data_IF_718993611370
#
_entry.id   IF_718993611370
#
_cell.length_a   1.000
_cell.length_b   1.000
_cell.length_c   1.000
_cell.angle_alpha   90.00
_cell.angle_beta   90.00
_cell.angle_gamma   90.00
#
_symmetry.space_group_name_H-M   'P 1'
#
loop_
_entity.id
_entity.type
_entity.pdbx_description
1 polymer ?
#
# COMPACT_ATOMS: atom_id res chain seq x y z
N UNK A 1 -4.44 47.66 -6.64
CA UNK A 1 -3.27 47.70 -5.30
C UNK A 1 -3.46 47.22 -4.05
N UNK A 2 -4.31 47.92 -3.53
CA UNK A 2 -4.58 47.70 -2.11
C UNK A 2 -4.66 46.59 -1.93
N UNK A 3 -6.20 46.43 -2.38
CA UNK A 3 -7.32 44.54 -2.27
C UNK A 3 -5.74 43.19 -2.46
N UNK A 4 -5.25 43.76 -3.64
CA UNK A 4 -4.61 42.96 -3.67
C UNK A 4 -3.10 42.14 -2.49
N UNK A 5 -2.79 43.46 -2.55
CA UNK A 5 -1.94 43.55 -1.08
C UNK A 5 -2.38 43.13 -0.13
N UNK A 6 -3.88 43.09 0.33
CA UNK A 6 -4.34 42.83 1.60
C UNK A 6 -4.85 41.06 1.77
N UNK A 7 -5.52 40.86 0.31
CA UNK A 7 -5.56 39.35 0.19
C UNK A 7 -4.70 38.21 -0.01
N UNK A 8 -3.39 38.97 -1.05
CA UNK A 8 -2.40 37.52 -1.09
C UNK A 8 -0.96 38.06 -0.98
N UNK A 9 -0.18 37.34 0.59
CA UNK A 9 0.11 37.95 0.99
C UNK A 9 1.82 38.09 -0.13
N UNK A 10 2.05 37.07 -1.28
CA UNK A 10 2.93 36.72 -2.55
C UNK A 10 2.83 38.28 -2.95
N UNK A 11 1.50 39.01 -3.50
CA UNK A 11 1.40 39.96 -4.48
C UNK A 11 1.95 41.21 -3.93
N UNK A 12 1.59 41.22 -2.11
CA UNK A 12 2.11 42.27 -1.31
C UNK A 12 3.19 42.47 -1.43
N UNK A 13 4.09 41.36 -2.09
CA UNK A 13 5.51 41.23 -1.79
C UNK A 13 6.52 41.93 -2.91
N UNK A 14 5.94 41.37 -4.11
CA UNK A 14 6.25 41.90 -5.06
C UNK A 14 5.70 43.63 -5.55
N UNK A 15 4.78 43.77 -5.13
CA UNK A 15 4.05 44.94 -5.20
C UNK A 15 4.57 46.33 -4.23
N UNK A 16 5.19 45.35 -3.68
CA UNK A 16 5.60 46.49 -2.18
C UNK A 16 7.08 46.61 -2.76
N UNK A 17 7.93 45.54 -3.25
CA UNK A 17 9.32 45.19 -3.68
C UNK A 17 9.60 46.43 -5.23
N UNK A 18 8.89 46.79 -5.86
CA UNK A 18 8.46 47.80 -7.00
C UNK A 18 8.82 48.96 -6.87
N UNK A 19 8.68 49.39 -5.44
CA UNK A 19 8.77 50.73 -5.57
C UNK A 19 9.80 51.65 -6.11
N UNK A 20 10.52 51.12 -6.38
CA UNK A 20 11.77 51.92 -6.80
C UNK A 20 11.70 53.12 -8.21
N UNK A 21 10.46 52.57 -8.26
CA UNK A 21 9.80 53.50 -9.84
C UNK A 21 8.51 54.67 -9.17
N UNK A 22 8.76 55.55 -8.80
CA UNK A 22 7.60 56.14 -7.98
C UNK A 22 7.17 57.82 -9.49
N UNK A 23 7.30 57.58 -10.77
CA UNK A 23 7.37 58.07 -11.89
C UNK A 23 5.79 57.99 -12.33
N UNK A 24 4.79 57.23 -11.65
CA UNK A 24 3.14 56.94 -12.24
C UNK A 24 3.53 56.00 -13.52
N UNK A 25 4.74 55.29 -13.91
CA UNK A 25 4.24 54.25 -14.99
C UNK A 25 4.19 52.74 -14.01
N UNK A 26 2.78 52.67 -15.15
CA UNK A 26 2.44 51.27 -15.02
C UNK A 26 3.23 50.04 -14.74
N UNK A 27 3.35 49.43 -13.21
CA UNK A 27 4.09 48.56 -12.93
C UNK A 27 4.11 47.35 -13.66
N UNK A 28 4.74 46.67 -14.16
CA UNK A 28 4.64 45.17 -15.13
C UNK A 28 4.60 44.44 -14.49
N UNK A 29 3.73 42.82 -13.45
CA UNK A 29 4.15 42.17 -13.11
C UNK A 29 3.93 40.87 -14.04
N UNK A 30 4.94 40.14 -14.42
CA UNK A 30 4.67 38.55 -15.59
C UNK A 30 4.80 37.68 -14.17
N UNK A 31 3.73 36.96 -14.40
CA UNK A 31 3.25 35.65 -14.24
C UNK A 31 2.90 34.06 -14.93
N UNK A 32 4.14 33.84 -15.29
CA UNK A 32 4.26 33.38 -16.71
C UNK A 32 3.80 31.67 -16.71
N UNK A 33 3.76 31.33 -15.61
CA UNK A 33 3.27 30.04 -14.68
C UNK A 33 1.73 30.28 -14.87
N UNK A 34 0.40 31.21 -15.22
CA UNK A 34 -0.51 30.91 -15.06
C UNK A 34 -1.14 31.41 -15.91
N UNK A 35 -2.12 30.60 -15.85
CA UNK A 35 -3.03 30.66 -17.52
C UNK A 35 -3.60 32.38 -17.31
N UNK A 36 -4.29 32.71 -18.43
CA UNK A 36 -5.14 33.88 -18.13
C UNK A 36 -6.24 33.64 -17.60
N UNK A 37 -6.77 32.79 -17.81
CA UNK A 37 -8.30 31.88 -17.45
C UNK A 37 -8.43 31.57 -16.06
N UNK A 38 -7.44 30.87 -15.69
CA UNK A 38 -7.13 30.95 -14.19
C UNK A 38 -7.05 31.98 -13.19
N UNK A 39 -6.39 32.74 -13.53
CA UNK A 39 -5.57 33.77 -13.01
C UNK A 39 -6.99 34.74 -13.05
N UNK A 40 -7.84 35.05 -14.10
CA UNK A 40 -9.33 35.69 -13.62
C UNK A 40 -10.39 35.19 -13.07
N UNK A 41 -10.56 33.94 -12.55
CA UNK A 41 -10.87 33.36 -11.64
C UNK A 41 -10.64 33.52 -10.40
N UNK A 42 -9.25 34.07 -10.06
CA UNK A 42 -8.57 33.96 -8.99
C UNK A 42 -8.64 35.57 -8.66
N UNK A 43 -8.57 36.48 -9.71
CA UNK A 43 -8.70 37.72 -9.62
C UNK A 43 -9.80 37.76 -9.17
N UNK A 44 -11.08 37.50 -9.63
CA UNK A 44 -12.62 37.66 -9.31
C UNK A 44 -12.95 36.78 -7.94
N UNK A 45 -12.27 36.12 -7.45
CA UNK A 45 -12.46 35.77 -5.84
C UNK A 45 -11.54 36.46 -4.93
N UNK A 46 -10.62 36.90 -5.44
CA UNK A 46 -9.51 38.27 -4.44
C UNK A 46 -10.46 39.62 -3.75
N UNK A 47 -11.40 39.97 -5.47
CA UNK A 47 -12.18 41.05 -5.02
C UNK A 47 -13.45 40.63 -4.40
N UNK A 48 -13.96 39.82 -4.96
CA UNK A 48 -15.65 39.22 -4.70
C UNK A 48 -15.70 38.30 -3.61
N UNK A 49 -14.92 37.40 -3.51
CA UNK A 49 -14.79 36.39 -2.27
C UNK A 49 -15.78 35.44 -2.45
N UNK A 50 -16.32 35.32 -3.51
CA UNK A 50 -17.03 34.33 -4.64
C UNK A 50 -15.99 33.29 -5.65
N UNK A 51 -15.76 32.33 -5.46
CA UNK A 51 -15.50 31.08 -6.51
C UNK A 51 -16.39 30.67 -7.35
N UNK A 52 -16.40 31.25 -8.45
CA UNK A 52 -17.47 31.01 -9.76
C UNK A 52 -17.10 29.30 -10.33
N UNK A 53 -16.99 28.22 -10.36
CA UNK A 53 -16.48 27.27 -10.60
C UNK A 53 -17.54 26.88 -11.38
N UNK A 54 -17.13 26.24 -13.11
CA UNK A 54 -17.80 25.45 -13.59
C UNK A 54 -17.95 24.07 -13.08
N UNK A 55 -18.48 23.54 -12.82
CA UNK A 55 -19.11 22.42 -11.76
C UNK A 55 -18.45 20.97 -13.04
N UNK A 56 -18.17 21.44 -14.02
CA UNK A 56 -18.09 20.19 -15.05
C UNK A 56 -16.48 20.15 -15.79
N UNK A 57 -15.37 21.13 -15.14
CA UNK A 57 -13.95 21.10 -14.83
C UNK A 57 -13.44 20.88 -13.67
N UNK A 58 -13.58 19.69 -13.21
CA UNK A 58 -12.06 19.41 -12.03
C UNK A 58 -10.98 19.29 -12.35
N UNK A 59 -10.44 19.35 -13.47
CA UNK A 59 -9.16 19.39 -13.99
C UNK A 59 -8.58 20.92 -13.41
N UNK A 60 -9.68 21.84 -13.51
CA UNK A 60 -9.35 23.50 -13.66
C UNK A 60 -9.18 23.71 -11.85
N UNK A 61 -9.79 22.91 -10.99
CA UNK A 61 -10.19 23.02 -9.73
C UNK A 61 -8.94 22.64 -9.26
N UNK A 62 -7.94 22.01 -9.38
CA UNK A 62 -6.78 21.40 -9.08
C UNK A 62 -5.61 22.58 -9.43
N UNK A 63 -5.96 23.04 -10.90
CA UNK A 63 -4.98 23.84 -11.10
C UNK A 63 -5.21 25.52 -10.28
N UNK A 64 -6.37 25.45 -9.72
CA UNK A 64 -7.08 26.30 -9.14
C UNK A 64 -6.09 27.02 -7.83
N UNK A 65 -6.11 25.39 -7.48
CA UNK A 65 -5.26 25.28 -6.13
C UNK A 65 -4.16 25.41 -6.25
N UNK A 66 -2.95 25.12 -7.31
CA UNK A 66 -2.03 25.10 -7.28
C UNK A 66 -1.44 26.62 -7.24
N UNK A 67 -2.72 27.12 -7.58
CA UNK A 67 -1.99 28.65 -8.11
C UNK A 67 -2.56 29.58 -7.00
N UNK A 68 -3.28 29.44 -5.90
CA UNK A 68 -3.96 29.79 -4.85
C UNK A 68 -2.54 29.71 -3.78
N UNK A 69 -2.06 28.35 -3.94
CA UNK A 69 -0.80 27.85 -3.39
C UNK A 69 0.49 29.08 -3.56
N UNK A 70 0.46 29.31 -4.80
CA UNK A 70 1.57 29.79 -5.25
C UNK A 70 1.32 31.48 -5.15
N UNK A 71 0.18 31.98 -4.90
CA UNK A 71 -0.70 33.19 -4.60
C UNK A 71 -0.09 33.49 -2.72
N UNK A 72 -0.15 32.52 -1.94
CA UNK A 72 -0.27 32.01 -0.49
C UNK A 72 -1.75 32.45 -0.26
N UNK A 73 -2.66 32.31 -1.25
CA UNK A 73 -4.41 32.48 -0.51
C UNK A 73 -4.67 31.20 0.22
N UNK A 74 -4.80 31.60 1.48
CA UNK A 74 -4.79 29.97 2.40
C UNK A 74 -6.19 29.65 2.88
N UNK A 75 -7.27 30.67 2.70
CA UNK A 75 -8.76 30.26 3.20
C UNK A 75 -9.25 29.87 1.63
N UNK A 76 -8.48 29.99 0.55
CA UNK A 76 -9.10 29.30 -0.46
C UNK A 76 -8.73 28.01 -0.85
N UNK A 77 -7.20 27.76 -0.40
CA UNK A 77 -6.22 26.29 -0.50
C UNK A 77 -7.04 25.42 0.45
N UNK A 78 -7.76 25.70 1.55
CA UNK A 78 -8.25 24.84 2.38
C UNK A 78 -9.52 24.81 2.01
N UNK A 79 -10.10 25.72 1.35
CA UNK A 79 -11.34 25.33 0.87
C UNK A 79 -11.71 24.19 -0.24
N UNK A 80 -11.00 24.79 -1.02
CA UNK A 80 -10.86 23.89 -2.40
C UNK A 80 -10.46 22.12 -1.69
N UNK A 81 -9.30 22.22 -1.06
CA UNK A 81 -8.93 20.63 -0.60
C UNK A 81 -9.99 19.95 0.29
N UNK A 82 -10.99 20.36 1.14
CA UNK A 82 -12.27 19.82 1.37
C UNK A 82 -13.08 19.79 0.42
N UNK A 83 -13.20 20.33 -0.26
CA UNK A 83 -14.18 20.55 -1.73
C UNK A 83 -13.71 19.61 -2.42
N UNK A 84 -12.69 19.03 -2.96
CA UNK A 84 -12.19 17.93 -4.17
C UNK A 84 -12.43 17.01 -3.10
N UNK A 85 -11.86 17.16 -2.20
CA UNK A 85 -12.31 15.59 -1.17
C UNK A 85 -13.23 15.16 -0.74
N UNK A 86 -14.38 15.87 -0.64
CA UNK A 86 -15.87 15.71 0.02
C UNK A 86 -16.69 15.63 -1.58
N UNK A 87 -16.75 16.37 -2.30
CA UNK A 87 -17.45 16.08 -3.28
C UNK A 87 -16.90 15.25 -4.85
N UNK A 88 -15.67 15.41 -5.38
CA UNK A 88 -15.06 15.22 -6.17
C UNK A 88 -13.77 13.93 -5.80
N UNK A 89 -14.35 12.92 -4.78
CA UNK A 89 -13.10 12.13 -4.75
C UNK A 89 -13.29 10.67 -5.45
N UNK A 90 -14.20 10.27 -6.58
CA UNK A 90 -14.18 9.71 -8.16
C UNK A 90 -13.46 10.24 -8.61
N UNK A 91 -13.51 11.38 -9.23
CA UNK A 91 -12.60 12.13 -10.00
C UNK A 91 -11.50 12.18 -9.74
N UNK A 92 -10.55 12.53 -8.65
CA UNK A 92 -9.69 12.28 -7.45
C UNK A 92 -8.56 10.94 -8.07
N UNK A 93 -9.60 10.18 -7.67
CA UNK A 93 -9.54 8.29 -8.13
C UNK A 93 -9.01 8.42 -9.97
N UNK A 94 -9.49 8.89 -10.66
CA UNK A 94 -9.98 8.95 -11.93
C UNK A 94 -8.30 9.51 -12.75
N UNK A 95 -8.01 10.60 -11.93
CA UNK A 95 -6.57 11.38 -12.43
C UNK A 95 -6.06 11.82 -11.14
N UNK A 96 -5.43 10.41 -10.34
CA UNK A 96 -4.80 10.45 -9.32
C UNK A 96 -3.09 10.91 -9.03
N UNK A 97 -2.95 10.44 -10.67
CA UNK A 97 -1.11 11.12 -11.07
C UNK A 97 -1.27 12.41 -11.56
N UNK A 98 -2.11 13.03 -11.88
CA UNK A 98 -2.24 14.75 -11.83
C UNK A 98 -2.29 15.48 -10.27
N UNK A 99 -3.54 14.47 -9.70
CA UNK A 99 -3.81 14.99 -8.36
C UNK A 99 -2.39 14.98 -7.27
N UNK A 100 -1.84 13.55 -7.76
CA UNK A 100 -0.78 13.45 -6.85
C UNK A 100 0.67 14.51 -7.09
N UNK A 101 0.65 14.57 -8.22
CA UNK A 101 2.06 15.62 -9.00
C UNK A 101 1.59 17.17 -8.31
N UNK A 102 0.39 17.66 -8.48
CA UNK A 102 0.27 18.85 -8.20
C UNK A 102 0.29 19.01 -6.68
N UNK A 103 -0.15 18.04 -5.42
CA UNK A 103 -0.43 17.59 -3.86
C UNK A 103 1.19 18.25 -3.35
N UNK A 104 2.13 17.25 -4.08
CA UNK A 104 3.60 16.63 -4.43
C UNK A 104 4.78 17.64 -3.76
N UNK A 105 4.45 18.99 -5.12
CA UNK A 105 4.50 20.00 -5.43
C UNK A 105 4.59 20.90 -4.04
N UNK A 106 3.71 20.80 -3.57
CA UNK A 106 3.11 21.90 -2.25
C UNK A 106 3.54 21.69 -1.27
N UNK A 107 3.74 22.48 -0.24
CA UNK A 107 3.88 22.16 1.58
C UNK A 107 2.54 22.27 1.94
N UNK A 108 1.88 23.06 1.45
CA UNK A 108 0.03 23.43 2.09
C UNK A 108 -0.70 22.96 1.62
N UNK A 109 -0.77 21.77 0.69
CA UNK A 109 -1.96 20.83 0.30
C UNK A 109 -1.43 19.87 1.15
N UNK A 110 -1.68 20.08 2.45
CA UNK A 110 -1.62 18.37 3.41
C UNK A 110 -2.73 17.75 3.44
N UNK A 111 -3.65 18.40 3.46
CA UNK A 111 -5.31 16.84 3.52
C UNK A 111 -5.40 16.40 2.30
N UNK A 112 -4.84 17.14 1.05
CA UNK A 112 -5.22 16.02 -0.53
C UNK A 112 -4.08 15.55 -0.25
N UNK A 113 -2.52 15.50 -0.02
CA UNK A 113 -1.87 14.91 0.17
C UNK A 113 -1.92 13.61 0.65
N UNK A 114 -2.46 13.66 2.80
CA UNK A 114 -2.68 13.09 2.99
C UNK A 114 -3.89 11.82 2.37
N UNK A 115 -5.04 12.74 1.91
CA UNK A 115 -6.18 11.69 1.18
C UNK A 115 -5.45 10.85 -0.07
N UNK A 116 -4.83 11.57 -0.67
CA UNK A 116 -4.21 10.95 -1.93
C UNK A 116 -3.72 9.51 -1.21
N UNK A 117 -2.85 9.43 -0.19
CA UNK A 117 -1.74 8.92 0.60
C UNK A 117 -2.53 7.67 1.00
N UNK A 118 -4.00 7.72 1.69
CA UNK A 118 -4.62 7.34 2.20
C UNK A 118 -5.17 6.27 1.49
N UNK A 119 -5.69 6.76 0.53
CA UNK A 119 -6.78 6.04 -1.30
C UNK A 119 -5.49 5.07 -1.53
N UNK A 120 -3.89 5.61 -1.36
CA UNK A 120 -3.14 4.66 -2.13
C UNK A 120 -2.46 3.54 -0.96
N UNK A 121 -2.31 3.96 -0.10
CA UNK A 121 -2.15 2.55 1.34
C UNK A 121 -3.31 1.53 1.10
N UNK A 122 -5.16 1.95 1.41
CA UNK A 122 -6.16 1.36 0.93
C UNK A 122 -6.71 0.52 -0.38
N UNK A 123 -6.04 0.68 -1.38
CA UNK A 123 -6.32 -0.16 -2.80
C UNK A 123 -5.13 0.23 -3.74
N UNK A 124 -4.12 0.06 -3.82
CA UNK A 124 -2.70 0.31 -4.29
C UNK A 124 -2.81 -0.04 -5.48
N UNK A 125 -3.77 -1.53 -5.85
CA UNK A 125 -3.71 -1.56 -7.20
C UNK A 125 -4.66 -1.21 -8.12
N UNK A 126 -5.58 -0.17 -7.68
CA UNK A 126 -6.85 0.47 -8.38
C UNK A 126 -5.91 1.63 -9.14
N UNK A 127 -4.34 1.89 -8.54
CA UNK A 127 -3.77 2.81 -9.02
C UNK A 127 -2.24 2.43 -9.54
N UNK A 128 -1.63 1.20 -9.34
CA UNK A 128 -1.10 0.45 -10.47
C UNK A 128 -0.71 0.63 -11.23
N UNK A 129 -2.01 0.65 -12.12
CA UNK A 129 -2.22 0.51 -13.55
C UNK A 129 -2.47 2.01 -14.66
N UNK A 130 -2.82 3.36 -14.12
CA UNK A 130 -2.89 4.57 -14.35
C UNK A 130 -1.97 5.26 -13.68
N UNK A 131 -1.28 5.29 -13.05
CA UNK A 131 -0.40 5.99 -12.14
C UNK A 131 1.40 4.85 -11.53
N UNK A 132 1.91 5.90 -12.21
CA UNK A 132 3.20 5.10 -12.55
C UNK A 132 3.85 5.55 -10.88
N UNK A 133 4.20 4.66 -10.07
CA UNK A 133 4.62 4.41 -8.85
C UNK A 133 6.70 5.04 -8.74
N UNK A 134 6.72 5.10 -9.98
CA UNK A 134 8.19 5.69 -10.00
C UNK A 134 7.97 7.52 -10.05
N UNK A 135 7.23 8.14 -10.23
CA UNK A 135 6.93 9.58 -10.34
C UNK A 135 6.27 9.92 -9.03
N UNK A 136 6.37 9.09 -7.72
CA UNK A 136 6.36 10.00 -6.25
C UNK A 136 7.98 10.60 -5.99
N UNK A 137 7.12 11.67 -5.23
CA UNK A 137 8.59 12.01 -4.65
C UNK A 137 8.96 10.78 -3.80
N UNK A 138 10.47 10.99 -2.90
CA UNK A 138 10.94 10.32 -2.03
C UNK A 138 9.88 10.62 -0.46
N UNK A 139 9.48 11.65 -0.39
CA UNK A 139 9.08 12.03 0.83
C UNK A 139 7.46 11.24 0.91
N UNK A 140 7.34 11.17 -0.35
CA UNK A 140 5.63 10.40 -0.53
C UNK A 140 5.71 8.58 -0.62
N UNK A 141 6.90 8.51 -1.03
CA UNK A 141 7.23 7.04 -1.35
C UNK A 141 7.09 6.78 0.43
N UNK A 142 8.19 7.02 0.89
CA UNK A 142 8.64 7.09 2.52
C UNK A 142 7.23 7.11 2.97
N UNK A 143 6.22 8.22 2.56
CA UNK A 143 5.07 8.39 3.79
C UNK A 143 4.06 7.09 3.35
N UNK A 144 4.18 6.21 2.24
CA UNK A 144 3.46 5.21 2.07
C UNK A 144 4.03 3.68 2.64
N UNK A 145 5.53 3.92 2.42
CA UNK A 145 5.93 2.15 2.64
C UNK A 145 6.07 2.18 4.39
N UNK A 146 6.14 3.89 4.95
CA UNK A 146 6.31 3.57 6.06
C UNK A 146 5.17 2.87 6.86
N UNK A 147 3.44 2.57 6.66
CA UNK A 147 2.51 2.05 7.14
C UNK A 147 2.00 0.50 7.29
N UNK A 148 1.96 0.94 8.84
CA UNK A 148 1.53 -0.66 8.46
C UNK A 148 -0.03 -0.93 7.92
N UNK A 149 -0.51 -0.31 7.40
CA UNK A 149 -2.14 -0.45 6.87
C UNK A 149 -2.06 -0.73 5.19
N UNK A 150 -0.79 -0.20 4.97
CA UNK A 150 -0.33 -0.40 3.55
C UNK A 150 -0.68 -2.06 2.99
N UNK A 151 -1.68 -1.93 1.68
CA UNK A 151 -2.47 -2.93 1.86
C UNK A 151 -1.81 -3.67 0.35
N UNK A 152 -0.71 -4.05 0.52
CA UNK A 152 0.77 -4.71 -0.53
C UNK A 152 1.71 -5.66 0.05
N UNK A 153 1.87 -6.60 -0.62
CA UNK A 153 2.57 -7.69 -0.12
C UNK A 153 3.62 -6.86 0.26
N UNK A 154 4.82 -7.27 1.02
CA UNK A 154 6.20 -6.45 1.22
C UNK A 154 7.07 -7.22 0.15
N UNK A 155 6.50 -8.18 -0.56
CA UNK A 155 7.72 -8.04 -1.65
C UNK A 155 7.40 -7.10 -2.43
N UNK A 156 6.05 -7.38 -3.21
CA UNK A 156 5.63 -5.94 -3.77
C UNK A 156 6.01 -4.43 -3.89
N UNK A 157 5.98 -3.99 -2.37
CA UNK A 157 6.30 -3.12 -1.91
C UNK A 157 7.75 -2.85 -2.48
N UNK A 158 8.93 -4.27 -2.15
CA UNK A 158 10.07 -4.04 -2.40
C UNK A 158 10.53 -3.99 -3.59
N UNK A 159 9.80 -4.51 -4.73
CA UNK A 159 9.71 -4.39 -6.47
C UNK A 159 9.42 -2.98 -6.62
N UNK A 160 8.31 -2.25 -6.05
CA UNK A 160 8.64 -0.89 -6.33
C UNK A 160 9.03 -0.06 -6.18
N UNK A 161 9.76 -0.63 -4.69
CA UNK A 161 11.18 0.37 -4.38
C UNK A 161 12.38 0.12 -5.42
N UNK A 162 12.41 -1.08 -5.54
CA UNK A 162 13.57 -1.01 -6.42
C UNK A 162 13.51 -0.31 -7.93
N UNK A 163 12.28 -0.44 -8.41
CA UNK A 163 11.49 -0.17 -9.47
C UNK A 163 11.51 1.48 -9.39
N UNK A 164 11.26 2.18 -8.21
CA UNK A 164 11.43 3.92 -8.38
C UNK A 164 12.85 4.30 -8.00
N UNK A 165 14.03 3.01 -7.32
CA UNK A 165 15.17 3.34 -7.26
C UNK A 165 15.89 3.51 -8.56
N UNK A 166 15.68 2.67 -9.44
CA UNK A 166 16.35 2.62 -11.06
C UNK A 166 15.71 3.23 -12.11
N UNK A 167 14.67 4.31 -11.58
CA UNK A 167 13.94 5.34 -12.24
C UNK A 167 14.55 6.68 -11.92
N UNK A 168 14.70 6.77 -10.49
CA UNK A 168 15.81 7.87 -9.98
C UNK A 168 17.42 7.50 -10.80
N UNK A 169 17.81 7.01 -10.97
CA UNK A 169 18.89 6.57 -11.95
C UNK A 169 18.71 5.58 -13.22
N UNK A 170 18.64 6.69 -14.18
CA UNK A 170 18.64 6.07 -15.73
C UNK A 170 19.35 5.27 -16.30
N UNK A 171 20.56 5.25 -15.79
CA UNK A 171 22.11 4.90 -16.12
C UNK A 171 21.95 3.26 -15.93
N UNK A 172 21.30 2.95 -14.92
CA UNK A 172 21.29 1.54 -14.06
C UNK A 172 19.95 0.67 -15.16
N UNK A 173 20.80 -0.40 -15.37
CA UNK A 173 19.86 -1.60 -16.08
C UNK A 173 19.12 -2.32 -15.45
N UNK A 174 18.30 -2.68 -15.08
CA UNK A 174 17.26 -4.07 -14.16
C UNK A 174 18.33 -5.12 -13.71
N UNK A 175 18.54 -5.66 -14.54
CA UNK A 175 20.34 -6.64 -13.90
C UNK A 175 21.10 -6.32 -13.10
N UNK A 176 20.80 -6.82 -11.62
CA UNK A 176 21.73 -6.71 -10.43
C UNK A 176 23.49 -7.51 -10.84
N UNK A 177 23.28 -8.05 -11.83
CA UNK A 177 24.62 -9.21 -12.13
C UNK A 177 25.41 -8.83 -13.44
N UNK A 178 25.00 -7.63 -13.56
CA UNK A 178 26.01 -6.02 -14.74
C UNK A 178 26.26 -5.27 -13.54
N UNK A 179 25.95 -4.95 -12.71
CA UNK A 179 26.28 -3.73 -11.40
C UNK A 179 27.64 -4.04 -10.85
N UNK A 180 28.40 -2.43 -11.33
CA UNK A 180 29.49 -2.48 -10.77
C UNK A 180 29.40 -2.09 -9.29
N UNK A 181 30.78 -2.04 -8.43
CA UNK A 181 30.60 -1.36 -6.75
C UNK A 181 29.82 -0.01 -6.85
N UNK A 182 30.27 1.07 -7.96
CA UNK A 182 29.94 2.09 -7.89
C UNK A 182 28.50 2.48 -8.33
N UNK A 183 27.88 1.19 -9.53
CA UNK A 183 26.18 1.32 -9.50
C UNK A 183 25.41 1.04 -8.22
N UNK A 184 26.30 -0.16 -7.34
CA UNK A 184 25.12 -0.91 -6.13
C UNK A 184 25.65 0.64 -5.21
N UNK A 185 26.89 1.67 -5.04
CA UNK A 185 26.76 2.64 -3.90
C UNK A 185 25.75 3.53 -4.55
N UNK A 186 25.68 3.98 -5.80
CA UNK A 186 24.95 4.76 -5.94
C UNK A 186 23.10 4.50 -6.27
N UNK A 187 22.89 3.04 -6.54
CA UNK A 187 21.73 2.60 -5.56
C UNK A 187 21.03 2.59 -4.23
N UNK A 188 22.35 2.67 -3.43
CA UNK A 188 22.13 2.22 -1.98
C UNK A 188 21.47 4.01 -1.72
N UNK A 189 22.50 4.89 -2.22
CA UNK A 189 22.84 6.01 -2.11
C UNK A 189 21.32 6.66 -2.28
N UNK A 190 20.37 6.37 -2.98
CA UNK A 190 19.38 6.56 -3.50
C UNK A 190 18.22 6.48 -3.03
N UNK A 191 18.25 4.84 -2.21
CA UNK A 191 16.91 4.26 -1.37
C UNK A 191 17.14 3.46 0.30
N UNK A 192 18.65 4.89 0.55
CA UNK A 192 19.08 4.55 1.99
C UNK A 192 18.09 4.97 2.95
N UNK A 193 17.00 5.81 2.58
CA UNK A 193 15.79 6.37 3.43
C UNK A 193 15.01 5.11 3.46
N UNK A 194 14.09 4.54 2.05
CA UNK A 194 13.47 3.27 1.51
C UNK A 194 14.29 1.72 2.51
N UNK A 195 15.46 1.46 2.18
CA UNK A 195 15.72 0.35 2.66
C UNK A 195 15.27 0.14 4.11
N UNK A 196 15.05 1.25 5.17
CA UNK A 196 14.72 0.61 6.49
C UNK A 196 13.63 0.56 6.83
N UNK A 197 12.59 0.82 6.07
CA UNK A 197 11.04 0.73 5.62
C UNK A 197 10.50 -0.50 5.32
N UNK A 198 11.47 -1.62 4.59
CA UNK A 198 11.38 -2.73 3.82
C UNK A 198 11.09 -3.77 5.30
N UNK A 199 10.41 -4.29 5.61
CA UNK A 199 10.02 -5.68 6.21
C UNK A 199 10.67 -7.05 5.46
N UNK A 200 11.83 -6.77 5.82
CA UNK A 200 12.32 -8.05 4.76
C UNK A 200 12.03 -9.31 5.49
N UNK A 201 12.38 -9.07 6.65
CA UNK A 201 12.16 -10.73 7.48
C UNK A 201 10.36 -11.15 7.13
N UNK A 202 9.73 -10.24 6.36
CA UNK A 202 8.14 -10.98 6.67
C UNK A 202 8.00 -11.62 4.66
N UNK A 203 9.51 -11.63 4.23
CA UNK A 203 9.16 -12.79 2.96
C UNK A 203 9.55 -13.79 3.07
N UNK A 204 8.72 -14.49 2.38
CA UNK A 204 9.32 -16.00 2.20
C UNK A 204 10.69 -16.05 2.05
N UNK A 205 11.58 -17.49 2.13
CA UNK A 205 12.58 -18.12 1.78
C UNK A 205 12.54 -17.91 0.15
N UNK A 206 11.72 -18.58 -0.59
CA UNK A 206 11.72 -18.10 -2.09
C UNK A 206 12.06 -16.91 -2.31
N UNK A 207 10.97 -16.17 -1.81
CA UNK A 207 11.49 -14.52 -2.37
C UNK A 207 12.22 -13.81 -2.16
N UNK A 208 12.83 -13.94 -1.06
CA UNK A 208 14.73 -13.40 -0.36
C UNK A 208 15.00 -13.86 -1.35
N UNK A 209 15.39 -15.47 -2.12
CA UNK A 209 16.44 -15.59 -2.66
C UNK A 209 16.00 -15.42 -4.04
N UNK A 210 15.01 -14.81 -4.77
CA UNK A 210 15.01 -15.56 -5.92
C UNK A 210 14.80 -13.56 -5.94
N UNK A 211 14.67 -12.52 -5.43
CA UNK A 211 14.26 -11.31 -5.55
C UNK A 211 15.16 -10.13 -4.89
N UNK A 212 15.57 -10.23 -3.37
CA UNK A 212 16.26 -9.26 -2.46
C UNK A 212 17.81 -10.16 -2.61
N UNK A 213 17.96 -11.45 -3.01
CA UNK A 213 19.53 -11.62 -2.61
C UNK A 213 20.38 -11.47 -4.07
N UNK A 214 19.55 -11.29 -4.98
CA UNK A 214 20.61 -10.38 -6.30
C UNK A 214 21.02 -8.90 -5.40
N UNK A 215 20.46 -8.60 -4.90
CA UNK A 215 20.64 -6.97 -4.66
C UNK A 215 21.36 -6.88 -3.15
N UNK A 216 21.77 -7.81 -2.61
CA UNK A 216 22.18 -7.95 -1.13
C UNK A 216 23.36 -7.14 -0.85
N UNK A 217 23.92 -6.80 -1.79
CA UNK A 217 25.21 -5.19 -1.97
C UNK A 217 24.53 -3.77 -1.26
N UNK A 218 23.21 -3.97 -1.61
CA UNK A 218 22.42 -3.25 -1.39
C UNK A 218 22.08 -2.87 0.38
N UNK A 219 22.09 -3.54 1.16
CA UNK A 219 21.83 -4.10 2.44
C UNK A 219 23.22 -4.02 3.32
N UNK A 220 22.76 -3.60 4.75
CA UNK A 220 23.93 -4.04 5.64
C UNK A 220 24.14 -5.25 5.82
N UNK A 221 25.72 -5.43 5.88
CA UNK A 221 26.26 -6.84 6.36
C UNK A 221 25.07 -7.57 7.51
N UNK A 222 25.41 -6.99 8.75
CA UNK A 222 24.67 -7.33 9.44
C UNK A 222 23.08 -7.68 9.13
N UNK A 223 22.53 -6.88 8.73
CA UNK A 223 20.94 -7.40 8.48
C UNK A 223 20.39 -8.34 7.52
N UNK A 224 21.65 -8.90 6.47
CA UNK A 224 21.68 -9.71 5.58
C UNK A 224 22.21 -11.07 6.45
N UNK A 225 23.33 -11.05 6.99
CA UNK A 225 23.08 -12.38 7.88
C UNK A 225 22.05 -12.98 8.89
N UNK A 226 21.11 -11.46 9.71
CA UNK A 226 20.31 -11.90 10.30
C UNK A 226 19.39 -12.33 9.50
N UNK A 227 19.35 -12.22 8.20
CA UNK A 227 17.73 -12.47 7.33
C UNK A 227 18.09 -14.52 6.95
N UNK A 228 19.68 -14.22 6.52
CA UNK A 228 19.68 -15.55 6.13
C UNK A 228 19.78 -16.51 7.34
N UNK A 229 20.48 -15.91 8.74
CA UNK A 229 20.04 -16.99 9.71
C UNK A 229 18.53 -17.13 10.22
N UNK A 230 17.98 -15.90 9.93
CA UNK A 230 15.98 -16.08 9.87
C UNK A 230 15.40 -17.26 9.72
N UNK A 231 16.25 -17.66 7.92
CA UNK A 231 15.60 -18.54 7.31
C UNK A 231 16.25 -20.01 7.72
N UNK A 232 17.63 -19.92 8.13
CA UNK A 232 17.82 -21.54 8.52
C UNK A 232 17.79 -21.71 9.76
N UNK A 233 17.72 -20.76 10.85
CA UNK A 233 17.56 -21.57 11.85
C UNK A 233 16.44 -21.14 12.68
N UNK A 234 15.52 -22.04 12.98
CA UNK A 234 14.10 -21.21 13.40
C UNK A 234 14.07 -20.83 14.87
N UNK A 235 14.85 -20.97 15.76
CA UNK A 235 15.11 -21.06 16.92
C UNK A 235 16.28 -19.10 17.18
N UNK A 236 16.53 -18.32 15.86
CA UNK A 236 16.99 -17.25 15.61
C UNK A 236 16.22 -16.37 16.26
N UNK A 237 16.38 -15.34 16.98
CA UNK A 237 15.89 -14.07 17.78
C UNK A 237 15.74 -12.95 16.75
N UNK A 238 14.59 -12.13 16.61
CA UNK A 238 15.29 -10.69 16.04
C UNK A 238 15.76 -9.41 16.97
N UNK A 239 16.12 -8.65 16.51
CA UNK A 239 16.33 -7.38 16.84
C UNK A 239 15.16 -6.71 17.30
N UNK A 240 14.92 -5.98 19.07
CA UNK A 240 13.68 -5.47 18.71
C UNK A 240 13.37 -4.57 18.02
N UNK A 241 14.27 -4.12 17.28
CA UNK A 241 14.08 -3.14 15.97
C UNK A 241 13.41 -3.33 14.68
N UNK A 242 12.98 -4.99 14.69
CA UNK A 242 12.31 -5.65 13.33
C UNK A 242 11.05 -5.04 13.25
N UNK A 243 10.98 -4.13 12.25
CA UNK A 243 9.68 -4.47 11.90
C UNK A 243 8.46 -5.26 11.42
N UNK A 244 7.50 -5.16 12.07
CA UNK A 244 6.41 -6.47 12.05
C UNK A 244 5.50 -6.48 10.94
N UNK A 245 5.46 -7.30 9.97
CA UNK A 245 3.90 -7.33 8.78
C UNK A 245 3.32 -6.46 8.86
N UNK A 246 2.88 -6.06 7.28
CA UNK A 246 1.76 -4.94 7.16
C UNK A 246 0.83 -5.42 7.50
N UNK A 247 -0.44 -4.86 8.06
CA UNK A 247 -1.71 -5.48 8.65
C UNK A 247 -2.96 -4.89 7.25
N UNK A 248 -2.18 -6.21 6.61
CA UNK A 248 -3.39 -6.55 4.90
C UNK A 248 -4.42 -7.04 5.36
N UNK A 249 -5.58 -6.59 4.89
CA UNK A 249 -7.41 -6.99 5.00
C UNK A 249 -7.16 -8.60 4.59
N UNK A 250 -7.99 -9.01 5.42
CA UNK A 250 -8.32 -10.47 5.28
C UNK A 250 -8.52 -10.68 3.75
N UNK A 251 -9.86 -10.19 3.58
CA UNK A 251 -10.10 -10.49 1.78
C UNK A 251 -9.39 -10.46 1.11
N UNK A 252 -8.00 -9.80 1.25
CA UNK A 252 -6.90 -10.26 0.10
C UNK A 252 -6.44 -11.50 0.27
N UNK A 253 -6.94 -12.36 1.45
CA UNK A 253 -5.75 -13.72 1.73
C UNK A 253 -6.93 -14.80 1.51
N UNK A 254 -8.33 -14.30 1.98
CA UNK A 254 -8.94 -15.56 1.65
C UNK A 254 -10.39 -14.69 1.33
N UNK A 255 -11.20 -15.76 0.37
CA UNK A 255 -12.18 -14.95 -0.09
C UNK A 255 -13.45 -16.03 0.73
N UNK A 256 -13.83 -15.58 1.71
CA UNK A 256 -14.29 -16.31 2.91
C UNK A 256 -15.53 -15.37 3.35
N UNK A 257 -17.18 -15.66 3.37
CA UNK A 257 -18.37 -14.69 4.09
C UNK A 257 -18.04 -15.18 5.35
N UNK A 258 -17.37 -16.13 5.68
CA UNK A 258 -17.66 -17.19 7.17
C UNK A 258 -16.50 -16.86 7.91
N UNK A 259 -15.15 -16.41 7.55
CA UNK A 259 -14.11 -16.16 8.38
C UNK A 259 -13.66 -14.81 7.84
N UNK A 260 -13.81 -14.11 8.89
CA UNK A 260 -13.46 -12.52 8.75
C UNK A 260 -12.26 -12.24 9.41
N UNK A 261 -12.03 -12.99 10.29
CA UNK A 261 -11.01 -12.46 11.72
C UNK A 261 -9.33 -12.92 11.45
N UNK A 262 -8.77 -12.15 10.90
CA UNK A 262 -7.68 -12.68 9.97
C UNK A 262 -6.40 -13.72 11.23
N UNK A 263 -7.03 -13.47 12.96
CA UNK A 263 -6.29 -14.37 13.40
C UNK A 263 -6.58 -15.28 13.13
N UNK A 264 -7.39 -16.13 12.85
CA UNK A 264 -8.31 -17.77 12.09
C UNK A 264 -7.07 -18.16 11.49
N UNK A 265 -7.35 -17.41 10.36
CA UNK A 265 -6.33 -17.67 8.76
C UNK A 265 -4.57 -17.83 9.38
N UNK A 266 -4.10 -16.63 10.19
CA UNK A 266 -2.84 -16.97 11.03
C UNK A 266 -2.65 -18.17 11.54
N UNK A 267 -3.53 -18.50 12.51
CA UNK A 267 -3.40 -19.80 13.66
C UNK A 267 -3.35 -20.91 12.68
N UNK A 268 -3.94 -20.60 11.64
CA UNK A 268 -4.31 -22.12 10.52
C UNK A 268 -2.93 -22.67 9.96
N UNK A 269 -2.45 -20.96 9.21
CA UNK A 269 -1.55 -21.22 8.56
C UNK A 269 -0.25 -22.43 9.73
N UNK A 270 -0.31 -21.16 11.01
CA UNK A 270 1.09 -21.83 11.60
C UNK A 270 0.70 -23.27 12.04
N UNK A 271 -0.15 -23.59 11.99
CA UNK A 271 -0.88 -25.00 12.17
C UNK A 271 -0.10 -26.07 11.36
N UNK A 272 -0.27 -25.68 9.83
CA UNK A 272 0.27 -26.13 8.96
C UNK A 272 1.39 -26.55 8.65
N UNK A 273 2.11 -24.88 8.86
CA UNK A 273 3.21 -25.40 8.78
C UNK A 273 4.28 -26.04 9.62
N UNK A 274 3.49 -26.52 10.75
CA UNK A 274 3.50 -27.08 12.60
C UNK A 274 4.80 -26.73 12.61
N UNK A 275 4.59 -25.20 12.35
CA UNK A 275 5.77 -23.97 13.63
C UNK A 275 5.83 -24.13 14.31
N UNK A 276 6.55 -25.21 15.15
CA UNK A 276 7.09 -25.25 16.94
C UNK A 276 6.78 -23.47 17.00
N UNK A 277 6.14 -23.74 18.05
CA UNK A 277 6.06 -22.43 19.14
C UNK A 277 7.22 -21.64 19.10
N UNK A 278 8.78 -21.92 19.08
CA UNK A 278 10.05 -21.75 19.26
C UNK A 278 10.03 -20.56 18.33
N UNK A 279 9.50 -20.89 16.66
CA UNK A 279 9.81 -19.62 15.79
C UNK A 279 9.48 -18.38 15.94
N UNK A 280 10.26 -17.91 16.98
CA UNK A 280 9.92 -16.48 17.23
C UNK A 280 9.26 -15.37 16.12
N UNK A 281 9.98 -15.89 14.61
CA UNK A 281 9.57 -14.69 13.28
C UNK A 281 8.09 -15.42 12.80
N UNK A 282 7.81 -16.53 12.79
CA UNK A 282 6.65 -16.73 12.21
C UNK A 282 5.36 -16.05 11.85
N UNK A 283 5.25 -14.71 13.54
CA UNK A 283 4.58 -13.61 13.15
C UNK A 283 4.68 -12.72 12.31
N UNK A 284 6.15 -13.00 12.06
CA UNK A 284 6.45 -11.88 10.69
C UNK A 284 6.07 -12.49 9.14
N UNK A 285 6.01 -13.65 9.15
CA UNK A 285 5.89 -14.29 7.41
C UNK A 285 4.26 -14.00 6.98
N UNK A 286 4.51 -13.25 5.77
CA UNK A 286 2.84 -13.29 5.00
C UNK A 286 2.27 -14.51 5.33
N UNK A 287 0.97 -14.95 5.53
CA UNK A 287 -0.02 -16.23 5.76
C UNK A 287 -0.34 -16.49 4.12
N UNK A 288 -0.16 -17.69 4.07
CA UNK A 288 -0.87 -18.66 2.61
C UNK A 288 -1.81 -17.63 1.84
N UNK A 289 -1.73 -17.63 0.73
CA UNK A 289 -2.99 -17.04 0.13
C UNK A 289 -3.78 -18.31 -0.04
N UNK A 290 -5.15 -18.05 0.12
CA UNK A 290 -6.12 -19.29 -0.04
C UNK A 290 -6.79 -19.55 -1.62
N UNK A 291 -6.67 -19.95 -1.78
CA UNK A 291 -7.81 -20.23 -3.37
C UNK A 291 -8.78 -20.89 -2.96
N UNK A 292 -10.16 -20.26 -3.60
CA UNK A 292 -11.41 -21.05 -3.09
C UNK A 292 -11.67 -21.75 -4.41
N UNK A 293 -11.59 -23.04 -3.43
CA UNK A 293 -12.13 -24.33 -4.60
C UNK A 293 -13.86 -24.17 -4.56
N UNK A 294 -14.15 -24.62 -3.08
CA UNK A 294 -15.81 -24.53 -3.16
C UNK A 294 -16.31 -23.62 -1.68
N UNK A 295 -17.71 -23.05 -2.72
CA UNK A 295 -18.31 -22.42 -1.55
C UNK A 295 -19.68 -22.82 -1.99
N UNK A 296 -20.17 -23.50 -0.24
CA UNK A 296 -21.60 -24.35 -0.42
C UNK A 296 -22.79 -23.40 -0.96
N UNK A 297 -22.91 -22.14 -0.38
CA UNK A 297 -23.75 -21.30 -0.91
C UNK A 297 -23.40 -20.70 -2.44
N UNK A 298 -22.53 -21.54 -2.95
CA UNK A 298 -22.60 -20.88 -4.41
C UNK A 298 -22.65 -22.89 -5.28
N UNK A 299 -22.08 -23.43 -4.95
CA UNK A 299 -21.62 -24.63 -5.75
C UNK A 299 -22.68 -25.79 -4.78
N UNK A 300 -23.21 -25.71 -3.75
CA UNK A 300 -24.03 -26.91 -3.23
C UNK A 300 -23.11 -27.66 -2.30
N UNK A 301 -23.44 -28.43 -1.30
CA UNK A 301 -23.01 -29.58 -0.67
C UNK A 301 -22.83 -30.55 -1.16
N UNK A 302 -23.32 -31.34 -1.97
CA UNK A 302 -23.09 -32.31 -2.47
C UNK A 302 -22.12 -32.97 -2.69
N UNK A 303 -21.76 -34.08 -2.09
CA UNK A 303 -20.40 -35.20 -2.60
C UNK A 303 -20.12 -34.82 -4.24
N UNK A 304 -21.03 -35.19 -5.05
CA UNK A 304 -21.15 -35.16 -6.65
C UNK A 304 -20.07 -34.19 -7.26
N UNK A 305 -20.94 -32.64 -6.02
CA UNK A 305 -20.11 -31.42 -6.74
C UNK A 305 -18.66 -31.36 -6.15
N UNK A 306 -18.34 -31.49 -4.34
CA UNK A 306 -17.07 -31.65 -4.03
C UNK A 306 -15.74 -32.53 -4.91
N UNK A 307 -16.58 -33.57 -5.14
CA UNK A 307 -15.37 -34.13 -5.89
C UNK A 307 -15.11 -33.45 -7.56
N UNK A 308 -16.48 -32.69 -8.16
CA UNK A 308 -15.92 -32.15 -9.51
C UNK A 308 -15.06 -31.17 -8.99
N UNK A 309 -14.89 -30.09 -7.62
CA UNK A 309 -14.01 -28.96 -8.00
C UNK A 309 -12.57 -29.42 -7.24
N UNK A 310 -12.76 -30.24 -5.83
CA UNK A 310 -11.41 -30.70 -5.22
C UNK A 310 -10.78 -31.45 -5.27
N UNK A 311 -11.03 -33.00 -6.35
CA UNK A 311 -10.77 -34.37 -6.55
C UNK A 311 -8.79 -33.58 -7.57
N UNK A 312 -8.01 -34.21 -6.69
CA UNK A 312 -6.70 -33.79 -7.46
C UNK A 312 -6.39 -32.99 -7.12
N UNK A 313 -6.84 -32.18 -5.68
CA UNK A 313 -6.16 -30.85 -4.83
C UNK A 313 -5.57 -31.67 -3.74
N UNK A 314 -4.33 -31.14 -3.10
CA UNK A 314 -3.63 -31.06 -2.26
C UNK A 314 -3.43 -30.20 -1.23
N UNK A 315 -3.37 -30.01 0.18
CA UNK A 315 -3.46 -29.23 0.96
C UNK A 315 -4.43 -28.13 1.28
N UNK A 316 -5.48 -28.69 1.34
CA UNK A 316 -6.95 -28.13 1.53
C UNK A 316 -7.25 -27.97 3.14
N UNK A 317 -7.81 -26.58 3.01
CA UNK A 317 -9.14 -26.28 4.45
C UNK A 317 -9.66 -26.37 4.12
N UNK A 318 -10.91 -26.88 4.74
CA UNK A 318 -12.35 -26.91 4.96
C UNK A 318 -12.74 -25.86 6.32
N UNK A 319 -13.76 -24.79 5.94
CA UNK A 319 -14.49 -23.37 6.99
C UNK A 319 -16.10 -24.51 6.94
N UNK A 320 -16.40 -24.45 7.98
CA UNK A 320 -17.61 -24.79 8.00
C UNK A 320 -18.46 -24.31 9.43
N UNK A 321 -19.69 -23.20 8.68
CA UNK A 321 -19.80 -22.82 9.98
C UNK A 321 -21.28 -22.73 10.16
N UNK A 322 -21.54 -23.42 11.68
CA UNK A 322 -22.85 -23.78 12.58
C UNK A 322 -23.83 -23.24 12.31
N UNK A 323 -25.19 -24.01 11.68
CA UNK A 323 -26.14 -22.81 11.71
C UNK A 323 -26.72 -22.16 13.15
N UNK A 324 -26.73 -20.90 13.61
CA UNK A 324 -27.19 -20.44 14.69
C UNK A 324 -26.68 -20.35 15.95
N UNK A 325 -25.21 -20.87 15.21
CA UNK A 325 -23.95 -20.51 16.09
C UNK A 325 -23.03 -19.56 15.45
N UNK A 326 -22.16 -18.66 16.22
CA UNK A 326 -20.94 -18.00 15.69
C UNK A 326 -20.02 -18.94 16.18
N UNK A 327 -20.03 -20.77 15.47
CA UNK A 327 -18.77 -21.26 15.99
C UNK A 327 -18.56 -21.72 14.08
N UNK A 328 -16.94 -21.55 14.15
CA UNK A 328 -16.58 -22.31 12.83
C UNK A 328 -15.76 -23.66 13.06
N UNK A 329 -16.11 -24.53 12.42
CA UNK A 329 -15.56 -26.12 12.81
C UNK A 329 -14.66 -26.28 11.18
N UNK A 330 -13.76 -26.59 11.71
CA UNK A 330 -12.74 -27.46 9.59
C UNK A 330 -12.01 -28.30 10.11
N UNK A 331 -11.59 -28.76 9.31
CA UNK A 331 -10.27 -29.30 8.81
C UNK A 331 -8.99 -28.63 8.08
N UNK A 332 -7.19 -29.35 8.12
CA UNK A 332 -6.80 -29.79 7.07
C UNK A 332 -6.37 -30.48 6.67
N UNK A 333 -6.58 -31.43 5.48
CA UNK A 333 -5.90 -32.30 4.98
C UNK A 333 -4.97 -32.19 3.27
N UNK A 334 -3.69 -32.00 3.97
CA UNK A 334 -2.40 -32.36 3.31
C UNK A 334 -2.78 -33.34 2.16
N UNK A 335 -3.54 -34.50 1.77
CA UNK A 335 -3.21 -35.18 1.40
C UNK A 335 -4.44 -34.78 -0.15
N UNK A 336 -4.11 -35.68 -1.50
CA UNK A 336 -4.71 -35.54 -2.79
C UNK A 336 -5.92 -36.05 -2.30
N UNK A 337 -7.06 -35.36 -2.56
CA UNK A 337 -8.63 -35.92 -3.01
C UNK A 337 -8.85 -36.97 -3.68
N UNK A 338 -9.28 -37.73 -3.61
CA UNK A 338 -9.86 -39.13 -4.49
C UNK A 338 -11.09 -39.34 -4.41
N UNK A 339 -11.70 -39.80 -5.70
CA UNK A 339 -13.28 -40.85 -5.97
C UNK A 339 -13.27 -42.28 -5.30
N UNK A 340 -12.15 -42.37 -5.59
CA UNK A 340 -11.69 -44.10 -5.71
C UNK A 340 -11.77 -44.78 -4.23
N UNK A 341 -12.33 -44.44 -3.32
CA UNK A 341 -12.68 -45.47 -2.45
C UNK A 341 -11.58 -45.88 -1.39
N UNK A 342 -10.55 -45.50 -1.22
CA UNK A 342 -9.35 -45.52 -0.34
C UNK A 342 -9.02 -45.35 0.76
N UNK A 343 -8.61 -45.06 1.89
CA UNK A 343 -8.17 -44.60 2.79
C UNK A 343 -7.02 -44.25 2.72
N UNK A 344 -6.73 -42.60 3.05
CA UNK A 344 -4.83 -42.42 3.23
C UNK A 344 -4.69 -42.31 4.05
N UNK A 345 -3.63 -42.34 4.42
CA UNK A 345 -2.88 -42.44 6.00
C UNK A 345 -1.86 -40.70 6.01
N UNK A 346 -1.96 -40.11 6.67
CA UNK A 346 -0.87 -38.71 7.01
C UNK A 346 -1.19 -39.06 8.91
N UNK A 347 0.25 -38.19 8.99
CA UNK A 347 -0.22 -37.37 10.67
C UNK A 347 0.19 -35.98 10.55
N UNK A 348 -0.30 -35.51 9.16
CA UNK A 348 -0.31 -33.74 9.32
C UNK A 348 -1.99 -33.58 8.83
N UNK A 349 -2.57 -34.06 9.07
CA UNK A 349 -3.85 -33.31 9.30
C UNK A 349 -4.57 -33.39 10.51
N UNK A 350 -5.56 -32.30 10.79
CA UNK A 350 -6.01 -31.67 11.86
C UNK A 350 -7.30 -31.36 11.66
N UNK A 351 -7.98 -31.52 13.06
CA UNK A 351 -9.53 -30.86 13.22
C UNK A 351 -9.06 -29.17 13.88
N UNK A 352 -10.43 -28.70 14.16
CA UNK A 352 -10.38 -27.25 14.36
C UNK A 352 -11.50 -27.00 14.33
N UNK A 353 -12.35 -26.50 15.82
CA UNK A 353 -13.46 -25.29 16.41
C UNK A 353 -13.03 -24.14 16.74
N UNK A 354 -13.47 -23.09 16.36
CA UNK A 354 -13.32 -21.92 17.04
C UNK A 354 -14.58 -20.92 17.07
N UNK A 355 -14.49 -21.01 18.11
CA UNK A 355 -15.95 -19.79 18.60
C UNK A 355 -15.68 -18.26 18.74
N UNK A 356 -16.99 -18.05 18.22
CA UNK A 356 -17.62 -16.52 18.08
C UNK A 356 -16.26 -15.90 17.31
N UNK A 357 -16.03 -16.85 16.09
CA UNK A 357 -14.89 -16.56 15.08
C UNK A 357 -13.78 -15.64 15.73
N UNK A 358 -13.42 -15.84 16.61
CA UNK A 358 -11.92 -15.69 17.43
C UNK A 358 -10.89 -17.15 17.97
N UNK A 359 -9.96 -16.58 18.08
CA UNK A 359 -9.08 -18.07 18.46
C UNK A 359 -8.52 -18.00 19.87
N UNK A 360 -9.09 -17.46 21.26
CA UNK A 360 -9.01 -17.10 22.58
C UNK A 360 -9.58 -18.50 23.24
N UNK A 361 -10.30 -18.99 22.74
CA UNK A 361 -11.32 -20.13 23.01
C UNK A 361 -10.84 -21.66 22.18
N UNK A 362 -10.33 -21.77 20.87
CA UNK A 362 -9.93 -22.22 19.73
C UNK A 362 -9.83 -24.19 20.14
N UNK A 363 -9.82 -24.53 19.76
CA UNK A 363 -9.55 -26.40 19.71
C UNK A 363 -9.18 -26.29 18.45
N UNK A 364 -8.15 -27.21 18.51
CA UNK A 364 -7.15 -27.28 17.43
C UNK A 364 -6.41 -29.03 17.54
N UNK A 365 -6.93 -29.99 17.25
CA UNK A 365 -6.48 -31.32 17.27
C UNK A 365 -5.82 -32.51 16.12
N UNK A 366 -5.02 -33.00 16.54
CA UNK A 366 -3.99 -33.77 14.82
C UNK A 366 -4.86 -34.92 15.10
N UNK A 367 -5.40 -35.17 13.78
CA UNK A 367 -6.25 -36.60 13.24
C UNK A 367 -5.29 -37.62 13.77
N UNK A 368 -6.04 -38.91 14.39
CA UNK A 368 -5.20 -40.12 14.34
C UNK A 368 -5.86 -41.05 13.75
N UNK A 369 -5.24 -41.41 12.69
CA UNK A 369 -5.77 -42.88 12.08
C UNK A 369 -5.08 -43.82 12.61
#
# INVERSE_FOLDING_TARGET
KNILCYRSPYLRRILTSDKKNNDGVLTHIKLPNISPEIFQTILEYIYGGILSLNEHNSSDFLKILAVADNLHLQELINYLQKYLIENKSEWIVQNFGFTQQISSKSKNLLELQEFCTNLMAQSPEKFLLSFNFTSLSEKSLISLIKRDDLQMKEIEVWEHVLKWGLAQNPTLILDPETWSDDDFETMKNTLQNCLPLIRFFSLSPKEFSQKVRPYQKLLNRQLYEDLVDSFVDPDSKPNENTLLPRNIKIERIIDSKIVNNLSIVKTISRQIDKINIRNNFAHLKESYKFELLLRGSRDGFTPKKFHELCDNKPNTVTFIKIKGKEEIIGGYNPLIWKSYGKWGETKDSFIFSFKNNDVKDSIISNVRD
#
